data_IF_798116062051
#
_entry.id   IF_798116062051
#
_cell.length_a   1.000
_cell.length_b   1.000
_cell.length_c   1.000
_cell.angle_alpha   90.00
_cell.angle_beta   90.00
_cell.angle_gamma   90.00
#
_symmetry.space_group_name_H-M   'P 1'
#
loop_
_entity.id
_entity.type
_entity.pdbx_description
1 polymer ?
#
# COMPACT_ATOMS: atom_id res chain seq x y z
N UNK A 1 -8.31 -40.26 -11.99
CA UNK A 1 -8.85 -39.15 -11.03
C UNK A 1 -7.78 -38.18 -11.26
N UNK A 2 -8.32 -37.13 -12.03
CA UNK A 2 -6.94 -36.04 -12.30
C UNK A 2 -6.70 -35.37 -10.70
N UNK A 3 -5.93 -35.64 -10.18
CA UNK A 3 -5.03 -35.03 -8.64
C UNK A 3 -5.08 -33.61 -9.58
N UNK A 4 -5.84 -32.61 -9.00
CA UNK A 4 -5.15 -31.06 -9.26
C UNK A 4 -4.30 -30.67 -8.54
N UNK A 5 -2.87 -30.15 -9.79
CA UNK A 5 -1.58 -29.81 -8.84
C UNK A 5 -1.60 -29.38 -7.94
N UNK A 6 -1.34 -29.90 -6.64
CA UNK A 6 -1.19 -28.73 -5.85
C UNK A 6 0.25 -27.66 -5.39
N UNK A 7 0.37 -26.56 -4.95
CA UNK A 7 1.50 -25.73 -4.82
C UNK A 7 1.20 -24.80 -3.08
N UNK A 8 2.63 -24.66 -2.90
CA UNK A 8 2.70 -23.97 -1.80
C UNK A 8 1.96 -22.36 -1.82
N UNK A 9 1.60 -21.85 -0.46
CA UNK A 9 1.41 -20.46 -0.50
C UNK A 9 2.26 -19.27 -0.72
N UNK A 10 3.65 -20.11 -1.31
CA UNK A 10 4.81 -19.38 -1.25
C UNK A 10 4.69 -19.33 -2.92
N UNK A 11 4.21 -20.34 -3.29
CA UNK A 11 4.58 -20.20 -4.97
C UNK A 11 3.12 -19.60 -5.67
N UNK A 12 1.96 -19.61 -4.73
CA UNK A 12 0.57 -18.80 -5.05
C UNK A 12 1.16 -17.60 -5.20
N UNK A 13 1.78 -16.96 -4.15
CA UNK A 13 1.96 -15.65 -4.02
C UNK A 13 3.16 -15.27 -5.86
N UNK A 14 3.80 -16.10 -5.79
CA UNK A 14 4.50 -15.94 -6.94
C UNK A 14 3.16 -16.00 -8.43
N UNK A 15 2.70 -16.73 -8.10
CA UNK A 15 1.89 -16.93 -9.45
C UNK A 15 0.42 -15.37 -9.38
N UNK A 16 0.36 -14.86 -8.39
CA UNK A 16 0.10 -13.57 -8.05
C UNK A 16 0.64 -12.37 -8.31
N UNK A 17 2.22 -12.89 -8.35
CA UNK A 17 3.11 -11.81 -8.50
C UNK A 17 2.83 -10.61 -7.24
N UNK A 18 3.02 -11.12 -6.28
CA UNK A 18 2.29 -10.52 -4.45
C UNK A 18 3.69 -11.17 -3.58
N UNK A 19 4.29 -10.39 -2.66
CA UNK A 19 4.94 -11.13 -1.56
C UNK A 19 4.30 -12.17 -0.83
N UNK A 20 5.41 -13.01 -0.64
CA UNK A 20 4.56 -14.03 0.45
C UNK A 20 3.84 -14.16 1.49
N UNK A 21 4.15 -12.80 2.21
CA UNK A 21 3.65 -11.95 3.05
C UNK A 21 2.71 -10.80 2.86
N UNK A 22 2.26 -10.77 2.01
CA UNK A 22 0.86 -10.01 1.48
C UNK A 22 -0.24 -11.30 1.43
N UNK A 23 0.41 -12.58 0.63
CA UNK A 23 -0.25 -13.47 0.49
C UNK A 23 -1.18 -14.14 1.16
N UNK A 24 -0.07 -14.21 2.36
CA UNK A 24 -0.74 -14.63 3.73
C UNK A 24 -1.77 -13.80 4.72
N UNK A 25 -1.25 -12.50 4.10
CA UNK A 25 -2.61 -11.87 4.71
C UNK A 25 -4.00 -11.72 4.04
N UNK A 26 -4.38 -11.96 2.97
CA UNK A 26 -4.95 -12.39 1.68
C UNK A 26 -5.83 -13.13 2.18
N UNK A 27 -4.47 -15.02 2.07
CA UNK A 27 -5.91 -15.47 3.16
C UNK A 27 -6.45 -15.33 4.06
N UNK A 28 -5.36 -14.91 5.47
CA UNK A 28 -6.36 -14.74 6.29
C UNK A 28 -7.24 -13.88 6.71
N UNK A 29 -7.26 -12.85 5.89
CA UNK A 29 -8.70 -11.91 5.33
C UNK A 29 -9.33 -11.99 4.88
N UNK A 30 -9.60 -13.55 3.50
CA UNK A 30 -10.10 -13.77 3.12
C UNK A 30 -10.51 -15.17 3.71
N UNK A 31 -10.60 -15.63 5.09
CA UNK A 31 -10.87 -16.67 6.07
C UNK A 31 -10.41 -17.87 5.73
N UNK A 32 -9.54 -18.31 4.80
CA UNK A 32 -9.47 -19.31 4.19
C UNK A 32 -7.49 -19.91 5.19
N UNK A 33 -7.27 -19.05 6.19
CA UNK A 33 -6.32 -19.36 7.01
C UNK A 33 -6.82 -18.60 8.19
N UNK A 34 -6.07 -19.01 9.39
CA UNK A 34 -6.35 -18.66 10.65
C UNK A 34 -4.94 -18.90 11.47
N UNK A 35 -4.42 -17.90 12.47
CA UNK A 35 -3.24 -17.96 13.34
C UNK A 35 -3.74 -19.14 14.24
N UNK A 36 -3.25 -20.23 14.12
CA UNK A 36 -3.34 -20.68 15.99
C UNK A 36 -1.89 -21.03 16.86
N UNK A 37 -2.16 -19.69 17.72
CA UNK A 37 -0.38 -19.77 18.48
C UNK A 37 0.17 -19.30 17.47
N UNK A 38 1.56 -19.70 17.18
CA UNK A 38 2.53 -19.39 16.19
C UNK A 38 2.63 -19.75 15.01
N UNK A 39 1.45 -21.14 14.43
CA UNK A 39 1.17 -21.52 13.00
C UNK A 39 0.21 -21.69 12.63
N UNK A 40 0.60 -21.12 11.27
CA UNK A 40 -0.75 -21.27 10.36
C UNK A 40 -1.73 -22.43 10.00
N UNK A 41 -2.99 -22.37 10.43
CA UNK A 41 -3.76 -23.16 10.37
C UNK A 41 -4.73 -23.09 8.73
N UNK A 42 -5.44 -24.26 8.46
CA UNK A 42 -6.36 -24.35 7.62
C UNK A 42 -8.04 -23.95 8.11
N UNK A 43 -8.73 -23.42 7.84
CA UNK A 43 -9.44 -23.11 8.27
C UNK A 43 -11.07 -23.98 7.22
N UNK A 44 -12.41 -24.36 7.57
CA UNK A 44 -13.18 -25.33 6.64
C UNK A 44 -13.48 -24.57 5.26
N UNK A 45 -13.08 -22.94 5.48
CA UNK A 45 -13.22 -22.54 3.85
C UNK A 45 -12.24 -22.55 3.47
N UNK A 46 -10.78 -22.63 3.69
CA UNK A 46 -9.65 -23.06 3.21
C UNK A 46 -9.31 -24.45 3.03
N UNK A 47 -10.09 -25.67 3.46
CA UNK A 47 -10.24 -26.91 3.05
C UNK A 47 -11.59 -27.21 2.30
N UNK A 48 -12.44 -26.51 1.97
CA UNK A 48 -13.63 -26.53 0.84
C UNK A 48 -13.20 -25.37 -0.04
N UNK A 49 -12.19 -24.88 -0.22
CA UNK A 49 -11.48 -24.27 -1.32
C UNK A 49 -10.42 -24.98 -2.16
N UNK A 50 -10.35 -26.49 -1.72
CA UNK A 50 -9.14 -27.26 -1.68
C UNK A 50 -7.60 -27.51 -1.39
N UNK A 51 -8.03 -26.74 0.15
CA UNK A 51 -6.49 -26.00 0.74
C UNK A 51 -6.17 -27.35 1.54
N UNK A 52 -4.97 -28.08 1.55
CA UNK A 52 -4.59 -29.06 1.99
C UNK A 52 -3.10 -29.12 3.31
N UNK A 53 -2.96 -29.57 4.55
CA UNK A 53 -1.91 -29.40 4.71
C UNK A 53 -1.07 -30.91 4.46
N UNK A 54 0.53 -30.63 4.12
CA UNK A 54 1.41 -31.08 3.65
C UNK A 54 2.48 -31.13 4.64
N UNK A 55 3.17 -32.58 4.86
CA UNK A 55 4.26 -32.78 5.75
C UNK A 55 5.34 -32.55 5.12
N UNK A 56 6.37 -32.15 4.94
CA UNK A 56 7.50 -32.58 4.57
C UNK A 56 8.91 -32.61 5.42
N UNK A 57 9.34 -33.87 5.22
CA UNK A 57 11.10 -33.79 5.77
C UNK A 57 12.12 -32.73 6.01
N UNK A 58 11.77 -31.75 4.66
CA UNK A 58 12.36 -30.31 4.97
C UNK A 58 12.00 -29.00 5.61
N UNK A 59 10.65 -28.89 5.09
CA UNK A 59 9.80 -27.75 5.67
C UNK A 59 9.00 -28.13 6.89
N UNK A 60 8.96 -28.96 7.56
CA UNK A 60 7.84 -29.24 8.68
C UNK A 60 6.59 -29.11 7.68
N UNK A 61 5.34 -28.96 8.64
CA UNK A 61 4.42 -28.88 8.19
C UNK A 61 3.62 -27.35 7.41
N UNK A 62 3.16 -27.43 5.93
CA UNK A 62 2.72 -26.39 5.48
C UNK A 62 1.54 -26.38 4.65
N UNK A 63 0.98 -25.62 4.35
CA UNK A 63 -0.22 -25.34 3.74
C UNK A 63 0.09 -25.16 1.98
N UNK A 64 -0.65 -25.99 1.23
CA UNK A 64 -1.12 -26.28 -0.91
C UNK A 64 -2.49 -25.82 -0.44
N UNK A 65 -2.12 -25.06 -1.68
CA UNK A 65 -3.66 -24.90 -2.56
C UNK A 65 -3.55 -25.60 -4.08
N UNK A 66 -5.00 -25.59 -4.26
CA UNK A 66 -4.84 -26.24 -6.03
C UNK A 66 -4.28 -25.19 -6.83
N UNK A 67 -2.91 -25.34 -7.88
CA UNK A 67 -2.45 -24.43 -8.85
C UNK A 67 -4.04 -23.88 -9.53
N UNK A 68 -5.01 -24.24 -9.77
CA UNK A 68 -6.02 -23.14 -10.15
C UNK A 68 -7.16 -22.49 -9.10
N UNK A 69 -6.31 -22.59 -8.11
CA UNK A 69 -7.22 -21.64 -7.53
C UNK A 69 -7.38 -19.87 -7.54
N UNK A 70 -8.40 -19.54 -7.59
CA UNK A 70 -8.96 -18.38 -7.94
C UNK A 70 -9.22 -17.46 -6.54
N UNK A 71 -8.50 -16.55 -6.38
CA UNK A 71 -8.18 -15.56 -4.98
C UNK A 71 -8.52 -14.33 -6.22
N UNK A 72 -9.99 -13.57 -5.33
CA UNK A 72 -10.34 -11.86 -5.24
C UNK A 72 -9.17 -11.38 -4.93
N UNK A 73 -8.00 -11.56 -5.46
CA UNK A 73 -7.21 -10.79 -4.62
C UNK A 73 -6.92 -9.39 -5.42
N UNK A 74 -7.52 -7.97 -4.71
CA UNK A 74 -7.36 -6.86 -5.25
C UNK A 74 -6.08 -6.24 -5.17
N UNK A 75 -5.32 -6.92 -6.14
CA UNK A 75 -3.72 -6.35 -6.40
C UNK A 75 -3.77 -4.83 -6.95
N UNK A 76 -4.19 -3.93 -5.54
CA UNK A 76 -4.43 -2.68 -5.98
C UNK A 76 -2.65 -1.99 -6.15
N UNK A 77 -2.20 -1.88 -7.36
CA UNK A 77 -0.91 -1.29 -7.37
C UNK A 77 -1.12 0.07 -6.65
N UNK A 78 -0.10 -0.02 -5.69
CA UNK A 78 0.31 0.97 -4.43
C UNK A 78 1.21 1.53 -5.36
N UNK A 79 1.06 3.04 -5.06
CA UNK A 79 1.78 4.49 -5.48
C UNK A 79 2.04 5.44 -4.73
N UNK A 80 3.03 6.48 -5.15
CA UNK A 80 3.90 7.23 -3.77
C UNK A 80 2.61 8.66 -4.38
N UNK A 81 3.21 9.72 -3.34
CA UNK A 81 2.83 10.95 -3.81
C UNK A 81 3.47 11.50 -5.23
N UNK A 82 4.53 11.21 -5.05
CA UNK A 82 5.19 11.16 -6.39
C UNK A 82 4.81 10.75 -7.47
N UNK A 83 4.19 9.74 -7.71
CA UNK A 83 3.77 8.94 -8.93
C UNK A 83 2.27 9.17 -8.53
N UNK A 84 1.31 10.31 -7.80
CA UNK A 84 0.20 10.39 -7.72
C UNK A 84 0.66 12.06 -8.69
N UNK A 85 1.47 12.58 -8.22
CA UNK A 85 1.50 14.27 -8.62
C UNK A 85 1.99 14.24 -10.27
N UNK A 86 2.77 13.04 -10.98
CA UNK A 86 3.37 12.97 -12.22
C UNK A 86 1.67 12.59 -13.13
N UNK A 87 0.79 12.49 -12.33
CA UNK A 87 -0.77 12.37 -13.08
C UNK A 87 -1.53 13.65 -13.50
N UNK A 88 -1.03 14.59 -12.34
CA UNK A 88 -1.79 16.00 -12.06
C UNK A 88 -1.02 16.88 -12.40
N UNK A 89 0.33 16.82 -12.97
CA UNK A 89 1.42 17.50 -13.06
C UNK A 89 1.72 18.77 -11.54
N UNK A 90 2.07 17.97 -10.52
CA UNK A 90 2.14 18.31 -9.51
C UNK A 90 3.18 17.63 -8.39
N UNK A 91 4.28 18.52 -7.91
CA UNK A 91 4.88 18.28 -6.78
C UNK A 91 5.00 17.30 -5.75
N UNK A 92 5.33 15.95 -5.70
CA UNK A 92 4.72 15.58 -4.51
C UNK A 92 4.42 16.12 -2.97
N UNK A 93 5.41 17.05 -2.88
CA UNK A 93 4.82 17.63 -1.93
C UNK A 93 3.73 18.48 -1.83
N UNK A 94 3.16 19.02 -2.85
CA UNK A 94 2.58 19.62 -3.13
C UNK A 94 1.01 18.73 -3.41
N UNK A 95 0.85 17.55 -3.47
CA UNK A 95 0.12 16.32 -3.15
C UNK A 95 -0.10 15.29 -1.33
N UNK A 96 1.01 15.92 -1.05
CA UNK A 96 1.09 15.70 0.36
C UNK A 96 0.07 16.48 1.17
N UNK A 97 0.35 18.16 1.03
CA UNK A 97 -0.67 19.43 1.59
C UNK A 97 -1.73 19.00 0.87
N UNK A 98 -2.13 18.60 -0.05
CA UNK A 98 -3.82 18.23 -1.10
C UNK A 98 -4.30 17.08 0.58
N UNK A 99 -3.48 15.61 0.40
CA UNK A 99 -3.79 14.81 1.02
C UNK A 99 -3.88 15.34 2.64
N UNK A 100 -3.09 16.03 3.18
CA UNK A 100 -3.19 16.51 4.58
C UNK A 100 -4.40 17.57 4.68
N UNK A 101 -4.76 18.36 3.59
CA UNK A 101 -6.31 18.66 3.67
C UNK A 101 -7.57 18.10 3.83
N UNK A 102 -7.11 17.02 2.94
CA UNK A 102 -8.46 16.26 2.84
C UNK A 102 -8.47 15.24 4.33
N UNK A 103 -7.61 15.61 5.30
CA UNK A 103 -6.91 14.86 6.64
C UNK A 103 -6.73 13.13 6.25
N UNK A 104 -6.42 12.86 4.90
CA UNK A 104 -5.79 11.83 4.82
C UNK A 104 -4.40 11.49 5.14
N UNK A 105 -3.72 12.76 5.27
CA UNK A 105 -2.17 12.54 5.82
C UNK A 105 -1.84 13.57 6.71
N UNK A 106 -0.60 13.41 7.01
CA UNK A 106 -0.32 14.60 8.20
C UNK A 106 0.96 14.45 8.14
N UNK A 107 1.91 15.73 8.67
CA UNK A 107 3.12 16.16 8.75
C UNK A 107 3.39 15.00 9.83
N UNK A 108 4.78 14.99 9.56
CA UNK A 108 5.82 14.37 11.03
C UNK A 108 6.85 15.12 11.07
N UNK A 109 7.25 14.59 11.96
CA UNK A 109 8.95 15.20 12.34
C UNK A 109 9.50 15.34 10.96
N UNK A 110 9.73 14.26 10.55
CA UNK A 110 10.43 14.38 8.95
C UNK A 110 9.50 13.28 8.36
N UNK A 111 8.98 13.28 6.88
CA UNK A 111 8.53 13.08 6.16
C UNK A 111 6.93 13.46 6.38
N UNK A 112 5.95 12.08 6.17
CA UNK A 112 4.57 11.88 6.06
C UNK A 112 4.19 10.72 6.46
N UNK A 113 2.79 11.04 7.87
CA UNK A 113 2.09 9.90 7.87
C UNK A 113 0.74 9.93 7.63
N UNK A 114 0.39 8.29 7.91
CA UNK A 114 -1.20 8.37 7.37
C UNK A 114 -2.35 8.46 8.60
N UNK A 115 -3.30 9.40 8.44
CA UNK A 115 -4.38 9.35 9.16
C UNK A 115 -5.43 8.01 9.61
N UNK A 116 -5.92 8.37 10.14
CA UNK A 116 -6.84 6.98 10.63
C UNK A 116 -7.86 6.66 9.56
N UNK A 117 -8.23 8.08 8.79
CA UNK A 117 -8.96 8.54 7.50
C UNK A 117 -8.34 8.10 6.24
N UNK A 118 -7.16 8.57 6.49
CA UNK A 118 -6.21 7.67 5.11
C UNK A 118 -6.10 6.57 5.11
N UNK A 119 -6.20 5.65 6.52
CA UNK A 119 -6.12 4.25 6.24
C UNK A 119 -7.16 3.84 5.47
N UNK A 120 -8.62 4.50 6.25
CA UNK A 120 -9.58 4.01 5.49
C UNK A 120 -9.60 3.82 3.82
N UNK A 121 -9.32 5.20 3.30
CA UNK A 121 -9.14 5.29 2.14
C UNK A 121 -8.24 4.23 1.29
N UNK A 122 -7.56 3.59 1.96
CA UNK A 122 -6.37 2.62 1.96
C UNK A 122 -4.89 2.94 1.45
N UNK A 123 -4.76 3.95 2.63
CA UNK A 123 -3.21 4.60 2.49
C UNK A 123 -2.33 3.69 3.61
N UNK A 124 -1.16 3.14 3.11
CA UNK A 124 -0.77 2.36 3.75
C UNK A 124 0.89 2.85 4.03
N UNK A 125 0.79 2.74 5.42
CA UNK A 125 1.97 3.69 5.76
C UNK A 125 3.56 2.60 5.82
N UNK A 126 4.45 3.10 5.41
CA UNK A 126 5.90 2.73 4.51
C UNK A 126 6.81 3.89 5.39
N UNK A 127 7.77 3.09 5.37
CA UNK A 127 9.42 4.01 5.47
C UNK A 127 10.45 3.72 4.32
N UNK A 128 11.13 4.79 4.37
CA UNK A 128 12.53 4.30 3.34
C UNK A 128 13.26 3.51 4.37
N UNK A 129 13.96 2.25 4.04
CA UNK A 129 14.76 1.40 4.63
C UNK A 129 16.13 2.14 4.93
N UNK A 130 16.75 2.78 4.04
CA UNK A 130 18.14 3.89 4.28
C UNK A 130 18.33 5.19 5.44
N UNK A 131 16.90 5.67 5.24
CA UNK A 131 17.06 7.09 5.86
C UNK A 131 15.73 7.43 7.07
N UNK A 132 14.89 5.91 7.48
CA UNK A 132 14.10 6.06 8.13
C UNK A 132 12.94 7.00 7.98
N UNK A 133 12.82 7.69 6.86
CA UNK A 133 11.72 8.70 6.59
C UNK A 133 10.33 7.93 6.30
N UNK A 134 9.36 8.16 7.31
CA UNK A 134 7.92 7.62 6.84
C UNK A 134 7.56 8.57 5.68
N UNK A 135 7.25 7.50 4.77
CA UNK A 135 5.69 7.91 3.90
C UNK A 135 4.77 6.99 3.30
N UNK A 136 3.53 7.57 2.75
CA UNK A 136 2.53 6.73 2.54
C UNK A 136 2.48 6.50 0.81
N UNK A 137 1.76 5.52 0.76
CA UNK A 137 1.44 4.68 -0.41
C UNK A 137 0.04 4.65 -0.58
N UNK A 138 -0.91 4.77 -2.01
CA UNK A 138 -1.90 5.53 -2.04
C UNK A 138 -2.16 3.57 -2.67
N UNK A 139 -3.17 3.05 -2.92
CA UNK A 139 -4.11 2.88 -4.07
C UNK A 139 -3.88 3.58 -5.40
N UNK A 140 -3.70 2.87 -6.35
CA UNK A 140 -3.78 3.88 -7.77
C UNK A 140 -5.29 4.15 -8.02
N UNK A 141 -6.24 3.31 -7.70
CA UNK A 141 -7.45 4.05 -8.02
C UNK A 141 -7.71 5.20 -7.19
N UNK A 142 -6.24 5.45 -5.92
CA UNK A 142 -6.68 7.53 -5.50
C UNK A 142 -7.09 8.50 -6.54
N UNK A 143 -6.36 7.85 -7.62
CA UNK A 143 -6.60 9.01 -8.96
C UNK A 143 -7.46 9.47 -9.36
N UNK A 144 -8.22 8.67 -9.15
CA UNK A 144 -9.93 8.55 -9.36
C UNK A 144 -10.57 8.65 -8.57
N UNK A 145 -10.58 9.20 -7.71
CA UNK A 145 -11.02 9.88 -6.68
C UNK A 145 -11.21 11.31 -6.74
N UNK A 146 -12.73 11.17 -6.75
CA UNK A 146 -13.56 12.61 -7.18
C UNK A 146 -13.35 13.84 -6.27
N UNK A 147 -13.69 12.98 -5.05
CA UNK A 147 -12.77 13.95 -3.58
C UNK A 147 -11.34 14.58 -3.84
N UNK A 148 -10.08 13.63 -4.39
CA UNK A 148 -8.73 14.00 -4.44
C UNK A 148 -8.79 15.10 -6.33
N UNK A 149 -9.64 14.85 -6.95
CA UNK A 149 -9.63 15.59 -8.18
C UNK A 149 -10.15 16.62 -8.02
N UNK A 150 -11.26 17.10 -7.60
CA UNK A 150 -12.18 17.98 -6.97
C UNK A 150 -11.21 19.02 -6.48
N UNK A 151 -10.72 18.94 -5.31
CA UNK A 151 -9.57 19.38 -4.83
C UNK A 151 -8.25 20.16 -4.81
N UNK A 152 -7.43 18.95 -5.96
CA UNK A 152 -6.71 19.69 -6.88
C UNK A 152 -7.12 20.35 -8.11
N UNK A 153 -8.47 20.68 -8.58
CA UNK A 153 -9.00 21.38 -9.49
C UNK A 153 -9.23 22.57 -8.76
N UNK A 154 -9.55 22.80 -7.55
CA UNK A 154 -10.22 23.95 -7.33
C UNK A 154 -8.78 25.00 -6.81
N UNK A 155 -7.73 23.72 -6.05
CA UNK A 155 -6.23 24.60 -5.66
C UNK A 155 -5.34 25.19 -7.05
N UNK A 156 -5.63 24.75 -8.26
CA UNK A 156 -5.41 24.97 -9.76
C UNK A 156 -6.14 26.08 -10.25
N UNK A 157 -7.52 25.97 -10.20
CA UNK A 157 -8.82 27.15 -10.49
C UNK A 157 -8.39 28.29 -9.54
N UNK A 158 -7.85 28.52 -8.67
CA UNK A 158 -7.67 29.19 -7.91
C UNK A 158 -6.06 30.25 -7.77
N UNK A 159 -5.40 29.29 -8.66
CA UNK A 159 -4.30 30.05 -9.11
C UNK A 159 -3.86 31.46 -10.38
N UNK A 160 -5.15 32.02 -10.43
CA UNK A 160 -5.66 33.32 -11.19
C UNK A 160 -5.04 34.48 -10.13
N UNK A 161 -4.96 34.32 -8.99
CA UNK A 161 -4.19 35.58 -7.75
C UNK A 161 -2.58 35.20 -7.41
N UNK A 162 -2.42 35.32 -7.80
CA UNK A 162 -0.49 35.16 -7.24
C UNK A 162 -0.36 36.33 -6.26
N UNK A 163 -0.12 35.83 -5.07
CA UNK A 163 0.61 36.62 -3.82
C UNK A 163 2.26 36.89 -4.31
N UNK A 164 2.89 38.19 -3.98
CA UNK A 164 4.17 38.55 -4.42
C UNK A 164 5.11 37.57 -3.47
N UNK A 165 6.06 37.18 -4.50
CA UNK A 165 7.42 36.99 -4.23
C UNK A 165 8.08 37.74 -2.95
N UNK A 166 8.17 36.59 -1.76
CA UNK A 166 9.14 37.20 -0.69
C UNK A 166 10.47 37.18 -0.75
N UNK A 167 11.57 38.05 -0.57
CA UNK A 167 12.56 38.48 -1.13
C UNK A 167 13.94 37.19 -0.47
N UNK A 168 14.73 36.74 -1.86
CA UNK A 168 15.73 36.07 -0.86
C UNK A 168 16.46 37.10 0.32
N UNK A 169 16.82 36.65 1.27
CA UNK A 169 17.64 37.42 2.16
C UNK A 169 18.92 36.75 1.99
N UNK A 170 19.51 37.55 1.23
CA UNK A 170 21.29 37.82 1.20
C UNK A 170 21.92 38.02 2.64
N UNK A 171 22.86 37.00 3.00
CA UNK A 171 23.40 36.90 4.17
C UNK A 171 25.00 37.00 3.57
N UNK A 172 25.61 38.32 3.41
CA UNK A 172 26.27 38.65 3.24
C UNK A 172 26.81 39.37 4.99
N UNK A 173 27.77 39.09 5.41
CA UNK A 173 28.78 40.04 6.47
C UNK A 173 29.88 39.19 6.74
N UNK A 174 31.52 39.73 6.08
CA UNK A 174 32.87 39.33 6.66
C UNK A 174 32.46 39.96 8.41
N UNK A 175 34.05 38.88 8.65
CA UNK A 175 35.21 39.25 9.78
C UNK A 175 34.76 39.90 11.17
N UNK A 176 35.54 39.01 11.65
CA UNK A 176 36.86 39.40 12.54
C UNK A 176 38.04 38.39 12.27
#
# INVERSE_FOLDING_TARGET
MNEKKQISTTALAKKYNIPAKEMFAHLLQGGLIEKKGDVWSLTDQGVNVGGKFVTSKKFGKYITWPEDLVLDIKNEKLVTATAIGKEFGLSANKINYILSELGWAQKALKGWRVTLQGEKVGGLQAEDKKSGIPYIRWPSSIIKSKVLTSTIQDIQGTKAIEPPSEPKKQSENQKD
#
